data_IF_959135869497
#
_entry.id   IF_959135869497
#
_cell.length_a   1.000
_cell.length_b   1.000
_cell.length_c   1.000
_cell.angle_alpha   90.00
_cell.angle_beta   90.00
_cell.angle_gamma   90.00
#
_symmetry.space_group_name_H-M   'P 1'
#
loop_
_entity.id
_entity.type
_entity.pdbx_description
1 polymer ?
#
# COMPACT_ATOMS: atom_id res chain seq x y z
N UNK A 1 11.62 5.27 1.59
CA UNK A 1 10.58 4.25 1.58
C UNK A 1 9.56 3.82 0.58
N UNK A 2 9.44 5.03 -0.44
CA UNK A 2 8.92 4.48 -1.85
C UNK A 2 8.66 3.41 -2.28
N UNK A 3 10.45 2.77 -2.98
CA UNK A 3 10.62 1.65 -3.53
C UNK A 3 9.96 0.46 -2.51
N UNK A 4 10.15 0.47 -1.42
CA UNK A 4 9.73 -0.77 -0.58
C UNK A 4 7.90 -0.43 -0.12
N UNK A 5 7.26 0.43 -0.36
CA UNK A 5 5.89 0.98 -0.38
C UNK A 5 5.35 0.10 -1.42
N UNK A 6 6.18 0.23 -2.91
CA UNK A 6 5.42 0.08 -4.38
C UNK A 6 5.66 -1.60 -3.79
N UNK A 7 6.58 -2.08 -3.52
CA UNK A 7 7.20 -3.27 -3.97
C UNK A 7 6.27 -4.25 -2.98
N UNK A 8 6.13 -3.37 -1.98
CA UNK A 8 5.13 -4.34 -0.81
C UNK A 8 3.68 -4.14 -1.29
N UNK A 9 2.92 -3.19 -2.30
CA UNK A 9 1.80 -2.83 -2.82
C UNK A 9 1.81 -3.81 -3.85
N UNK A 10 3.03 -4.11 -4.99
CA UNK A 10 2.75 -5.13 -5.87
C UNK A 10 2.41 -6.67 -5.13
N UNK A 11 3.44 -7.46 -3.78
CA UNK A 11 3.14 -7.96 -3.39
C UNK A 11 1.67 -8.34 -3.00
N UNK A 12 1.19 -7.31 -2.23
CA UNK A 12 0.06 -7.38 -1.54
C UNK A 12 -1.25 -7.45 -3.04
N UNK A 13 -1.26 -6.63 -3.76
CA UNK A 13 -2.44 -6.84 -5.20
C UNK A 13 -2.15 -8.03 -5.76
N UNK A 14 -0.93 -8.59 -5.76
CA UNK A 14 -1.05 -10.58 -6.38
C UNK A 14 -1.61 -11.27 -5.50
N UNK A 15 -1.68 -10.87 -4.30
CA UNK A 15 -2.18 -11.67 -3.34
C UNK A 15 -3.83 -11.81 -3.55
N UNK A 16 -4.44 -10.34 -3.61
CA UNK A 16 -5.75 -9.96 -3.30
C UNK A 16 -6.19 -8.43 -3.97
N UNK A 17 -6.67 -8.87 -5.37
CA UNK A 17 -6.88 -7.74 -6.04
C UNK A 17 -7.82 -6.20 -5.53
N UNK A 18 -8.25 -6.65 -4.86
CA UNK A 18 -9.17 -5.73 -3.87
C UNK A 18 -9.09 -5.89 -2.10
N UNK A 19 -7.83 -5.06 -2.10
CA UNK A 19 -7.96 -5.40 -0.43
C UNK A 19 -8.58 -4.14 0.59
N UNK A 20 -8.38 -4.45 1.78
CA UNK A 20 -9.53 -3.98 2.61
C UNK A 20 -8.27 -2.45 3.03
N UNK A 21 -8.74 -1.47 3.65
CA UNK A 21 -7.92 -0.52 4.48
C UNK A 21 -7.20 -1.12 5.21
N UNK A 22 -7.24 -1.91 6.01
CA UNK A 22 -6.34 -2.37 7.07
C UNK A 22 -5.75 -3.32 6.76
N UNK A 23 -6.03 -4.08 5.55
CA UNK A 23 -4.55 -4.82 4.89
C UNK A 23 -3.76 -4.11 3.98
N UNK A 24 -4.22 -3.12 3.70
CA UNK A 24 -3.35 -2.51 2.82
C UNK A 24 -2.10 -1.69 4.01
N UNK A 25 -2.67 -1.30 5.20
CA UNK A 25 -2.10 -0.58 6.26
C UNK A 25 -0.98 -1.56 6.88
N UNK A 26 -1.81 -2.93 7.30
CA UNK A 26 -0.84 -4.10 7.66
C UNK A 26 0.38 -4.37 6.65
N UNK A 27 0.06 -4.53 5.60
CA UNK A 27 1.11 -4.51 4.24
C UNK A 27 2.30 -3.66 4.60
N UNK A 28 1.55 -2.64 4.52
CA UNK A 28 2.80 -1.11 4.72
C UNK A 28 3.61 -0.97 6.08
N UNK A 29 2.96 -1.75 6.98
CA UNK A 29 3.92 -1.58 8.43
C UNK A 29 5.20 -1.35 8.63
N UNK A 30 5.74 -2.32 7.56
CA UNK A 30 7.38 -2.56 7.47
C UNK A 30 8.05 -1.52 6.81
N UNK A 31 7.52 -1.00 6.09
CA UNK A 31 7.79 0.44 5.36
C UNK A 31 7.08 1.88 6.07
N UNK A 32 8.98 2.15 6.50
CA UNK A 32 8.52 3.51 7.30
C UNK A 32 8.12 4.39 6.51
N UNK A 33 7.76 5.77 6.41
CA UNK A 33 7.34 6.71 5.64
C UNK A 33 7.99 7.67 6.48
N UNK A 34 8.95 9.13 6.41
CA UNK A 34 9.45 9.79 7.26
C UNK A 34 8.42 11.51 6.76
N UNK A 35 8.01 11.73 5.36
CA UNK A 35 7.52 12.51 5.01
C UNK A 35 5.85 12.58 4.99
N UNK A 36 5.54 11.69 6.23
CA UNK A 36 4.14 11.11 6.24
C UNK A 36 2.53 11.24 5.15
N UNK A 37 3.23 10.73 4.22
CA UNK A 37 2.14 10.28 3.42
C UNK A 37 1.85 9.23 3.25
N UNK A 38 1.46 8.12 4.33
CA UNK A 38 0.68 7.06 4.65
C UNK A 38 -0.61 6.86 3.61
N UNK A 39 -1.87 8.27 3.47
CA UNK A 39 -2.80 8.14 3.21
C UNK A 39 -2.62 8.40 1.88
N UNK A 40 -1.89 9.45 1.24
CA UNK A 40 -1.91 8.88 -0.19
C UNK A 40 -1.09 7.90 -0.69
N UNK A 41 -0.31 7.26 0.08
CA UNK A 41 -0.26 6.09 -0.32
C UNK A 41 -1.00 4.92 -0.34
N UNK A 42 -2.23 4.82 0.53
CA UNK A 42 -3.32 3.98 0.90
C UNK A 42 -4.26 4.34 -0.61
N UNK A 43 -4.31 5.38 -0.80
CA UNK A 43 -5.37 5.71 -2.05
C UNK A 43 -4.48 5.48 -3.20
N UNK A 44 -3.19 5.71 -3.34
CA UNK A 44 -2.56 5.35 -4.68
C UNK A 44 -2.85 3.51 -4.86
N UNK A 45 -2.73 2.91 -4.30
CA UNK A 45 -2.92 1.28 -3.89
C UNK A 45 -4.30 0.70 -4.16
N UNK A 46 -5.69 1.75 -4.19
CA UNK A 46 -6.68 1.90 -3.87
C UNK A 46 -6.74 2.02 -5.66
N UNK A 47 -6.27 3.29 -5.89
CA UNK A 47 -6.83 3.39 -7.83
C UNK A 47 -6.20 2.23 -8.13
N UNK A 48 -5.16 1.54 -7.49
CA UNK A 48 -4.27 0.42 -8.87
C UNK A 48 -5.10 -0.89 -8.30
N UNK A 49 -5.57 -1.07 -7.56
CA UNK A 49 -6.66 -2.26 -7.67
C UNK A 49 -8.14 -1.83 -8.31
N UNK A 50 -8.27 -0.97 -9.37
CA UNK A 50 -9.36 -0.64 -9.95
C UNK A 50 -10.64 -0.06 -8.58
N UNK A 51 -10.22 0.83 -7.71
CA UNK A 51 -11.31 1.09 -6.56
C UNK A 51 -11.38 2.31 -6.40
#
# INVERSE_FOLDING_TARGET
CQSGQIMAAVGLLNKNNNPSDEEIDSAMAGNICRCGTYVRIRQAIRQAAGS
#
